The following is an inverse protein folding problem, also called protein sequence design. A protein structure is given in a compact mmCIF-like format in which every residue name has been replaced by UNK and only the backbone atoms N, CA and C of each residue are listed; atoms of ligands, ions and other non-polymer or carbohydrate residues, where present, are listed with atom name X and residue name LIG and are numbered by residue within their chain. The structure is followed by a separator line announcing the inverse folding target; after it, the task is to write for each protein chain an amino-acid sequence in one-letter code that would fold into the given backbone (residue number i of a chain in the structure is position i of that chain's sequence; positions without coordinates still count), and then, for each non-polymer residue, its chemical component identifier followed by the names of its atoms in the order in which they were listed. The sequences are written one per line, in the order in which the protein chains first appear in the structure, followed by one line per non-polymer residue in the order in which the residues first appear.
data_IF_898231023495
#
_entry.id   IF_898231023495
#
_cell.length_a   1.000
_cell.length_b   1.000
_cell.length_c   1.000
_cell.angle_alpha   90.00
_cell.angle_beta   90.00
_cell.angle_gamma   90.00
#
_symmetry.space_group_name_H-M   'P 1'
#
loop_
_entity.id
_entity.type
_entity.pdbx_description
1 polymer ?
#
# COMPACT_ATOMS: atom_id res chain seq x y z
N UNK A 1 17.04 -6.88 30.55
CA UNK A 1 17.03 -5.68 30.01
C UNK A 1 16.15 -6.49 28.67
N UNK A 2 14.47 -5.77 28.56
CA UNK A 2 14.35 -6.36 27.58
C UNK A 2 14.70 -5.73 26.17
N UNK A 3 14.47 -6.28 25.44
CA UNK A 3 15.36 -6.33 24.15
C UNK A 3 13.88 -6.04 23.13
N UNK A 4 14.11 -4.52 22.85
CA UNK A 4 12.91 -4.36 21.58
C UNK A 4 13.12 -4.90 20.94
N UNK A 5 11.79 -5.30 20.75
CA UNK A 5 11.45 -6.65 19.72
C UNK A 5 11.27 -5.45 18.44
N UNK A 6 12.37 -5.09 17.42
CA UNK A 6 12.03 -4.48 16.40
C UNK A 6 10.82 -5.50 15.99
N UNK A 7 9.99 -4.40 16.40
CA UNK A 7 8.67 -4.49 15.29
C UNK A 7 9.15 -4.71 13.77
N UNK A 8 8.97 -5.56 12.89
CA UNK A 8 9.39 -5.16 11.49
C UNK A 8 8.82 -3.94 11.29
N UNK A 9 9.79 -2.60 10.45
CA UNK A 9 8.93 -1.63 10.64
C UNK A 9 8.50 -1.26 9.69
N UNK A 10 6.94 -1.98 9.63
CA UNK A 10 5.63 -1.62 8.31
C UNK A 10 5.82 -0.68 7.56
N UNK A 11 6.63 -0.40 6.96
CA UNK A 11 6.95 0.90 5.75
C UNK A 11 5.52 0.75 5.37
N UNK A 12 4.89 2.50 5.58
CA UNK A 12 3.62 2.61 4.36
C UNK A 12 4.65 2.14 3.13
N UNK A 13 3.56 1.48 2.06
CA UNK A 13 4.15 0.74 0.77
C UNK A 13 4.21 2.76 0.67
N UNK A 14 5.04 3.08 -0.61
CA UNK A 14 5.41 4.30 -1.20
C UNK A 14 4.00 4.13 -2.70
N UNK A 15 4.05 3.08 -2.67
CA UNK A 15 2.93 3.87 -3.90
C UNK A 15 1.70 3.18 -3.75
N UNK A 16 1.28 2.83 -2.56
CA UNK A 16 -0.26 3.34 -1.55
C UNK A 16 -0.48 4.21 -0.80
N UNK A 17 0.93 4.67 -0.73
CA UNK A 17 1.09 5.56 0.60
C UNK A 17 0.36 4.87 1.72
N UNK A 18 -0.14 3.60 2.34
CA UNK A 18 -0.66 3.15 3.35
C UNK A 18 -1.90 2.88 3.11
N UNK A 19 -2.90 3.37 1.94
CA UNK A 19 -3.98 2.28 1.93
C UNK A 19 -4.68 1.60 1.28
N UNK A 20 -2.97 0.74 0.74
CA UNK A 20 -3.57 -0.53 0.04
C UNK A 20 -4.04 -0.53 -1.55
N UNK A 21 -4.34 0.61 -1.96
CA UNK A 21 -5.33 0.65 -3.04
C UNK A 21 -4.41 2.20 -4.14
N UNK A 22 -4.42 1.98 -5.06
CA UNK A 22 -3.82 3.05 -6.26
C UNK A 22 -5.14 3.69 -7.01
N UNK A 23 -5.51 5.09 -7.20
CA UNK A 23 -6.56 5.38 -8.19
C UNK A 23 -5.86 5.72 -9.34
N UNK A 24 -6.40 4.44 -10.18
CA UNK A 24 -6.31 4.99 -11.56
C UNK A 24 -7.43 5.34 -12.45
N UNK A 25 -7.54 5.74 -13.81
CA UNK A 25 -8.69 6.40 -14.27
C UNK A 25 -9.39 4.97 -15.24
N UNK A 26 -10.81 5.16 -15.28
CA UNK A 26 -11.60 4.10 -15.75
C UNK A 26 -11.17 4.37 -17.30
N UNK A 27 -10.61 2.84 -18.27
CA UNK A 27 -10.49 3.46 -19.59
C UNK A 27 -11.13 3.79 -20.62
N UNK A 28 -12.30 3.12 -20.20
CA UNK A 28 -13.80 3.36 -20.72
C UNK A 28 -14.74 4.71 -20.60
N UNK A 29 -14.12 5.26 -19.34
CA UNK A 29 -15.00 6.24 -18.43
C UNK A 29 -13.74 7.12 -17.78
N UNK A 30 -13.26 8.45 -18.61
CA UNK A 30 -12.43 8.92 -17.78
C UNK A 30 -12.88 9.44 -16.43
N UNK A 31 -14.19 10.14 -16.55
CA UNK A 31 -14.92 10.41 -15.17
C UNK A 31 -15.03 9.33 -13.55
N UNK A 32 -14.30 8.04 -14.15
CA UNK A 32 -15.13 7.54 -12.99
C UNK A 32 -13.27 6.55 -13.00
N UNK A 33 -13.46 6.79 -11.44
CA UNK A 33 -11.91 6.64 -10.48
C UNK A 33 -11.94 5.22 -10.32
N UNK A 34 -11.02 4.25 -10.41
CA UNK A 34 -10.97 3.31 -10.38
C UNK A 34 -10.17 2.51 -9.02
N UNK A 35 -10.08 1.85 -8.30
CA UNK A 35 -9.30 1.43 -7.13
C UNK A 35 -8.89 0.26 -7.68
N UNK A 36 -7.24 0.26 -7.85
CA UNK A 36 -6.58 -0.96 -8.34
C UNK A 36 -5.70 -1.10 -6.88
N UNK A 37 -5.67 -2.49 -6.50
CA UNK A 37 -5.23 -3.26 -5.34
C UNK A 37 -3.33 -2.50 -5.62
N UNK A 38 -2.71 -2.20 -4.93
CA UNK A 38 -1.44 -1.72 -5.36
C UNK A 38 -0.63 -3.05 -4.94
N UNK A 39 0.40 -3.29 -5.87
CA UNK A 39 0.96 -4.56 -6.43
C UNK A 39 2.18 -4.46 -5.30
N UNK A 40 2.62 -3.53 -4.88
CA UNK A 40 4.00 -3.78 -3.64
C UNK A 40 3.08 -3.87 -2.47
N UNK A 41 2.15 -3.45 -2.09
CA UNK A 41 1.72 -3.94 -0.65
C UNK A 41 0.34 -4.61 -0.84
N UNK A 42 0.39 -5.29 -1.96
CA UNK A 42 -0.97 -6.60 -2.05
C UNK A 42 -2.00 -6.19 -1.69
N UNK A 43 -2.23 -5.31 -1.51
CA UNK A 43 -3.93 -4.86 -0.99
C UNK A 43 -3.97 -4.34 0.64
N UNK A 44 -2.70 -4.27 1.70
CA UNK A 44 -2.66 -4.28 2.78
C UNK A 44 -1.55 -2.95 3.76
N UNK A 45 -1.57 -2.02 2.29
CA UNK A 45 -1.19 -0.60 2.66
C UNK A 45 0.37 -0.14 3.20
N UNK A 46 0.69 -1.56 3.24
CA UNK A 46 1.69 -1.88 4.84
C UNK A 46 2.81 -3.05 4.01
N UNK A 47 3.74 -2.82 3.42
CA UNK A 47 4.88 -3.50 3.08
C UNK A 47 6.12 -3.54 4.72
N UNK A 48 6.45 -5.18 5.07
CA UNK A 48 7.61 -5.24 5.34
C UNK A 48 8.52 -5.04 5.31
N UNK A 49 9.39 -3.72 5.03
CA UNK A 49 10.43 -3.99 5.13
C UNK A 49 11.61 -4.62 5.65
N UNK A 50 11.76 -5.73 4.93
CA UNK A 50 13.06 -6.77 5.08
C UNK A 50 13.76 -7.02 5.28
#
# INVERSE_FOLDING_TARGET
MKMPVMTPVEAKCAECQGTGYTVVAHPKRPAVQIYQVCKECTGKGRVVAK
#
